data_IF_714341295696
#
_entry.id   IF_714341295696
#
_cell.length_a   1.000
_cell.length_b   1.000
_cell.length_c   1.000
_cell.angle_alpha   90.00
_cell.angle_beta   90.00
_cell.angle_gamma   90.00
#
_symmetry.space_group_name_H-M   'P 1'
#
loop_
_entity.id
_entity.type
_entity.pdbx_description
1 polymer ?
#
# COMPACT_ATOMS: atom_id res chain seq x y z
N UNK A 1 -47.33 -9.78 28.72
CA UNK A 1 -45.75 -10.24 29.43
C UNK A 1 -44.74 -10.92 28.34
N UNK A 2 -45.39 -12.21 28.25
CA UNK A 2 -44.68 -13.68 27.74
C UNK A 2 -44.24 -13.08 26.39
N UNK A 3 -45.13 -12.47 25.71
CA UNK A 3 -44.31 -11.95 24.32
C UNK A 3 -43.14 -10.87 24.17
N UNK A 4 -43.29 -10.22 25.22
CA UNK A 4 -41.72 -9.18 25.46
C UNK A 4 -41.29 -9.86 25.93
N UNK A 5 -41.02 -11.19 26.65
CA UNK A 5 -39.57 -12.06 27.48
C UNK A 5 -39.21 -12.46 26.42
N UNK A 6 -39.94 -12.92 25.57
CA UNK A 6 -39.21 -13.56 24.30
C UNK A 6 -38.36 -12.91 23.17
N UNK A 7 -39.14 -11.62 22.89
CA UNK A 7 -38.56 -10.86 22.38
C UNK A 7 -37.57 -10.14 22.69
N UNK A 8 -37.62 -10.09 23.65
CA UNK A 8 -35.97 -9.40 24.57
C UNK A 8 -35.23 -11.14 24.96
N UNK A 9 -35.31 -12.19 24.98
CA UNK A 9 -34.21 -13.26 24.92
C UNK A 9 -33.52 -13.46 23.43
N UNK A 10 -34.76 -13.49 22.75
CA UNK A 10 -34.14 -13.57 21.13
C UNK A 10 -33.20 -12.16 20.87
N UNK A 11 -33.14 -11.11 21.58
CA UNK A 11 -32.58 -10.26 21.21
C UNK A 11 -31.11 -10.21 21.57
N UNK A 12 -31.21 -10.80 22.60
CA UNK A 12 -29.82 -10.87 23.85
C UNK A 12 -29.09 -12.12 22.92
N UNK A 13 -30.35 -13.43 22.56
CA UNK A 13 -29.35 -14.58 22.08
C UNK A 13 -28.54 -13.91 20.76
N UNK A 14 -29.58 -12.81 19.95
CA UNK A 14 -28.47 -12.49 18.80
C UNK A 14 -27.82 -11.94 19.23
N UNK A 15 -27.84 -10.67 19.88
CA UNK A 15 -26.24 -9.86 20.55
C UNK A 15 -25.45 -10.82 21.04
N UNK A 16 -25.60 -12.01 21.61
CA UNK A 16 -24.59 -12.87 21.94
C UNK A 16 -23.75 -13.54 20.72
N UNK A 17 -24.61 -14.35 19.42
CA UNK A 17 -24.24 -14.48 18.80
C UNK A 17 -23.01 -13.58 17.60
N UNK A 18 -23.97 -12.20 17.90
CA UNK A 18 -22.54 -11.11 17.02
C UNK A 18 -21.81 -10.93 17.73
N UNK A 19 -21.48 -10.70 19.42
CA UNK A 19 -20.26 -10.66 20.28
C UNK A 19 -19.49 -11.80 19.93
N UNK A 20 -19.73 -13.03 19.67
CA UNK A 20 -19.08 -14.31 19.64
C UNK A 20 -18.63 -14.56 18.17
N UNK A 21 -18.80 -13.70 17.20
CA UNK A 21 -18.33 -14.10 15.68
C UNK A 21 -17.51 -12.95 15.13
N UNK A 22 -17.97 -11.51 15.70
CA UNK A 22 -17.06 -10.51 15.22
C UNK A 22 -15.60 -10.82 16.09
N UNK A 23 -14.86 -10.73 14.75
CA UNK A 23 -12.96 -10.79 15.09
C UNK A 23 -12.90 -8.74 14.96
N UNK A 24 -12.28 -8.27 15.70
CA UNK A 24 -11.54 -7.30 14.86
C UNK A 24 -9.81 -7.69 14.00
N UNK A 25 -10.27 -6.68 12.77
CA UNK A 25 -9.62 -6.93 11.87
C UNK A 25 -8.18 -6.75 12.51
N UNK A 26 -6.86 -7.48 11.84
CA UNK A 26 -5.73 -7.39 12.28
C UNK A 26 -4.89 -6.33 12.05
N UNK A 27 -5.27 -5.11 11.23
CA UNK A 27 -4.94 -3.88 11.25
C UNK A 27 -5.68 -3.07 12.27
N UNK A 28 -6.97 -3.13 13.09
CA UNK A 28 -6.97 -2.72 14.25
C UNK A 28 -6.84 -3.23 15.53
N UNK A 29 -6.18 -3.79 15.89
CA UNK A 29 -6.32 -5.15 17.22
C UNK A 29 -5.46 -4.18 18.05
N UNK A 30 -5.77 -4.31 19.36
CA UNK A 30 -4.83 -4.27 20.40
C UNK A 30 -3.72 -5.72 20.47
N UNK A 31 -2.70 -5.04 20.64
CA UNK A 31 -1.70 -6.13 21.63
C UNK A 31 -2.46 -7.19 22.58
N UNK A 32 -2.34 -8.43 23.10
CA UNK A 32 -2.30 -9.38 24.48
C UNK A 32 -1.49 -8.81 25.76
N UNK A 33 -1.64 -8.79 26.49
CA UNK A 33 -0.85 -8.21 27.90
C UNK A 33 0.24 -9.63 27.47
N UNK A 34 0.33 -10.82 26.84
CA UNK A 34 1.46 -11.56 26.86
C UNK A 34 2.10 -10.98 25.74
N UNK A 35 1.99 -10.55 24.59
CA UNK A 35 2.75 -10.10 23.58
C UNK A 35 3.24 -8.37 23.96
N UNK A 36 2.64 -7.76 25.01
CA UNK A 36 3.03 -7.06 25.33
C UNK A 36 4.37 -7.10 26.37
N UNK A 37 4.20 -7.76 27.01
CA UNK A 37 5.11 -8.51 27.66
C UNK A 37 6.21 -9.06 27.65
N UNK A 38 5.71 -9.46 26.58
CA UNK A 38 7.30 -9.87 25.13
C UNK A 38 7.82 -9.08 24.52
N UNK A 39 6.65 -8.00 24.88
CA UNK A 39 8.08 -6.92 23.49
C UNK A 39 7.96 -7.51 22.33
N UNK A 40 6.79 -8.67 21.62
CA UNK A 40 6.68 -9.11 20.83
C UNK A 40 5.27 -9.29 19.73
N UNK A 41 5.44 -8.05 18.63
CA UNK A 41 4.25 -7.81 18.17
C UNK A 41 4.10 -8.24 16.89
N UNK A 42 4.59 -9.12 16.19
CA UNK A 42 4.68 -10.02 14.49
C UNK A 42 3.86 -9.38 13.58
N UNK A 43 2.42 -9.19 14.53
CA UNK A 43 1.81 -8.41 13.52
C UNK A 43 1.55 -6.61 13.68
N UNK A 44 2.21 -6.19 14.09
CA UNK A 44 2.28 -4.58 14.48
C UNK A 44 1.27 -4.45 14.89
N UNK A 45 0.51 -5.27 16.16
CA UNK A 45 -0.78 -4.45 16.54
C UNK A 45 -0.56 -3.55 17.57
N UNK A 46 -1.64 -2.70 18.45
CA UNK A 46 -1.65 -1.72 19.01
C UNK A 46 -1.27 -1.75 20.36
N UNK A 47 -1.36 -0.75 20.95
CA UNK A 47 -1.36 -0.54 22.43
C UNK A 47 -2.98 -0.47 22.58
N UNK A 48 -3.95 0.04 22.14
CA UNK A 48 -5.10 0.08 22.06
C UNK A 48 -6.08 -0.34 21.10
N UNK A 49 -7.23 -1.21 20.74
CA UNK A 49 -7.77 -1.47 19.76
C UNK A 49 -8.62 0.09 18.76
N UNK A 50 -7.98 0.21 17.65
CA UNK A 50 -8.31 1.77 16.95
C UNK A 50 -9.51 1.30 16.68
N UNK A 51 -10.36 2.63 16.32
CA UNK A 51 -11.65 2.59 16.00
C UNK A 51 -11.19 2.87 14.01
N UNK A 52 -10.20 2.93 13.75
CA UNK A 52 -10.04 3.18 11.73
C UNK A 52 -8.62 3.54 11.81
N UNK A 53 -8.47 4.01 10.83
CA UNK A 53 -7.12 4.83 10.13
C UNK A 53 -7.32 5.84 9.42
N UNK A 54 -6.69 6.68 9.09
CA UNK A 54 -6.51 7.36 7.51
C UNK A 54 -5.63 6.76 6.70
N UNK A 55 -6.12 6.37 5.71
CA UNK A 55 -4.94 6.25 4.46
C UNK A 55 -4.69 7.58 3.19
N UNK A 56 -3.48 8.02 2.89
CA UNK A 56 -3.25 8.66 1.75
C UNK A 56 -4.36 8.09 0.67
N UNK A 57 -4.93 8.90 -0.05
CA UNK A 57 -6.08 8.50 -0.96
C UNK A 57 -5.24 8.00 -2.29
N UNK A 58 -3.82 8.70 -2.37
CA UNK A 58 -2.87 8.31 -3.91
C UNK A 58 -1.40 7.61 -3.01
N UNK A 59 -0.81 6.71 -3.90
CA UNK A 59 0.70 6.61 -3.73
C UNK A 59 1.01 7.97 -3.60
N UNK A 60 2.47 8.11 -2.50
CA UNK A 60 3.10 9.04 -2.30
C UNK A 60 3.50 9.99 -3.17
N UNK A 61 3.61 11.26 -3.24
CA UNK A 61 4.19 12.07 -4.18
C UNK A 61 5.01 12.82 -3.32
N UNK A 62 6.05 13.82 -4.48
CA UNK A 62 6.96 14.56 -3.64
C UNK A 62 6.94 15.93 -4.24
N UNK A 63 6.89 16.96 -3.01
CA UNK A 63 6.66 18.14 -3.10
C UNK A 63 8.47 19.29 -2.91
N UNK A 64 8.89 19.94 -3.21
CA UNK A 64 10.11 20.26 -2.91
C UNK A 64 9.70 21.91 -2.77
N UNK A 65 10.96 22.52 -1.60
CA UNK A 65 10.78 24.11 -1.72
C UNK A 65 12.06 24.65 -1.36
N UNK A 66 12.79 25.32 -1.39
CA UNK A 66 13.73 26.27 -1.18
C UNK A 66 13.81 27.00 -0.17
N UNK A 67 12.49 28.09 -0.09
CA UNK A 67 12.13 28.52 0.80
C UNK A 67 11.78 28.11 2.44
N UNK A 68 11.02 26.73 2.18
CA UNK A 68 9.76 26.71 3.11
C UNK A 68 8.41 26.83 3.20
N UNK A 69 8.16 27.89 2.17
CA UNK A 69 6.70 28.90 2.18
C UNK A 69 6.42 28.00 0.67
N UNK A 70 7.02 28.02 -0.34
CA UNK A 70 6.70 27.88 -1.51
C UNK A 70 6.89 26.82 -1.85
N UNK A 71 6.05 25.36 -2.23
CA UNK A 71 6.20 24.05 -2.48
C UNK A 71 5.43 23.74 -3.92
N UNK A 72 6.44 23.35 -4.94
CA UNK A 72 6.15 22.40 -5.82
C UNK A 72 6.37 21.21 -6.20
N UNK A 73 5.51 20.75 -6.94
CA UNK A 73 5.66 19.24 -7.25
C UNK A 73 7.17 19.09 -7.58
N UNK A 74 7.71 17.58 -7.30
CA UNK A 74 8.95 17.44 -7.76
C UNK A 74 8.93 16.53 -9.08
N UNK A 75 9.40 16.95 -9.70
CA UNK A 75 9.77 15.88 -11.34
C UNK A 75 9.97 14.32 -11.11
N UNK A 76 9.39 13.63 -10.54
CA UNK A 76 9.04 12.67 -10.47
C UNK A 76 9.89 11.44 -9.82
N UNK A 77 11.22 11.25 -10.46
CA UNK A 77 11.82 10.17 -10.05
C UNK A 77 13.44 9.59 -9.47
N UNK A 78 13.92 11.03 -9.52
CA UNK A 78 15.40 11.30 -8.69
C UNK A 78 15.34 10.59 -7.31
N UNK A 79 15.62 9.21 -7.41
CA UNK A 79 16.46 8.66 -6.56
C UNK A 79 17.16 9.39 -5.30
N UNK A 80 16.36 9.57 -4.80
CA UNK A 80 16.76 10.36 -3.33
C UNK A 80 16.87 8.75 -2.45
N UNK A 81 17.92 8.02 -2.41
CA UNK A 81 18.94 7.09 -2.12
C UNK A 81 19.11 7.42 -0.34
N UNK A 82 18.95 9.41 -0.04
CA UNK A 82 18.96 9.31 0.97
C UNK A 82 18.28 9.98 1.65
N UNK A 83 17.33 10.22 2.82
CA UNK A 83 16.18 10.52 3.40
C UNK A 83 16.26 11.97 2.73
N UNK A 84 14.95 12.41 2.09
CA UNK A 84 14.21 13.24 1.56
C UNK A 84 14.96 14.76 2.73
N UNK A 85 16.50 15.10 2.31
CA UNK A 85 16.81 15.41 2.92
C UNK A 85 16.74 16.95 2.56
N UNK A 86 16.20 17.58 3.99
CA UNK A 86 16.19 18.61 4.26
C UNK A 86 17.50 19.34 3.61
N UNK A 87 18.21 19.27 2.57
CA UNK A 87 19.33 20.08 2.69
C UNK A 87 19.02 21.20 3.29
N UNK A 88 20.41 22.15 3.67
CA UNK A 88 19.95 23.32 3.98
C UNK A 88 19.60 23.77 2.64
N UNK A 89 19.39 24.19 1.24
CA UNK A 89 19.15 24.50 0.57
C UNK A 89 17.69 23.69 0.02
N UNK A 90 17.34 22.98 0.03
CA UNK A 90 16.27 22.69 -0.31
C UNK A 90 15.64 21.17 0.49
N UNK A 91 14.01 21.24 0.80
CA UNK A 91 13.14 20.66 1.53
C UNK A 91 12.31 20.22 0.63
N UNK A 92 12.12 18.62 1.39
CA UNK A 92 11.37 18.17 0.81
C UNK A 92 9.81 17.85 1.86
N UNK A 93 8.82 17.61 0.91
CA UNK A 93 7.76 16.57 2.40
C UNK A 93 6.63 15.77 1.53
N UNK A 94 6.61 14.69 1.87
CA UNK A 94 5.61 13.96 0.96
C UNK A 94 4.10 14.67 0.77
N UNK A 95 3.40 14.54 -0.17
CA UNK A 95 1.87 14.51 -0.05
C UNK A 95 1.04 13.88 -0.91
N UNK A 96 0.04 13.55 -0.68
CA UNK A 96 -1.12 12.75 -1.31
C UNK A 96 -1.94 13.34 -2.54
N UNK A 97 -2.00 13.73 -3.29
CA UNK A 97 -1.99 14.40 -4.65
C UNK A 97 -2.94 13.42 -5.91
N UNK A 98 -3.58 13.89 -6.59
CA UNK A 98 -4.04 13.36 -8.10
C UNK A 98 -2.72 13.85 -8.61
N UNK A 99 -2.80 13.30 -10.12
CA UNK A 99 -2.53 13.88 -11.64
C UNK A 99 -0.79 14.69 -11.08
N UNK A 100 -0.35 13.88 -10.00
CA UNK A 100 1.23 14.11 -9.80
C UNK A 100 2.07 12.75 -10.14
N UNK A 101 3.74 13.05 -10.27
CA UNK A 101 4.27 12.08 -10.23
C UNK A 101 4.81 11.24 -8.86
N UNK A 102 4.17 10.06 -8.99
CA UNK A 102 4.64 9.11 -7.56
C UNK A 102 6.43 9.39 -7.34
N UNK A 103 6.76 9.14 -5.94
CA UNK A 103 7.80 9.05 -5.22
C UNK A 103 8.05 8.10 -5.44
N UNK A 104 9.36 7.79 -6.20
CA UNK A 104 10.27 6.44 -6.41
C UNK A 104 11.74 6.75 -6.31
N UNK A 105 11.85 5.56 -6.35
CA UNK A 105 13.93 5.32 -6.17
C UNK A 105 14.39 6.01 -5.04
N UNK A 106 14.06 5.13 -3.68
CA UNK A 106 13.27 5.44 -2.18
C UNK A 106 13.97 3.88 -1.84
N UNK A 107 14.86 4.00 -0.82
CA UNK A 107 14.74 2.90 -0.08
C UNK A 107 14.04 2.64 0.82
N UNK A 108 13.37 1.23 1.15
CA UNK A 108 12.34 0.94 2.38
C UNK A 108 12.88 1.95 3.63
N UNK A 109 14.01 1.98 4.06
CA UNK A 109 14.31 2.95 5.32
C UNK A 109 13.96 3.82 5.24
N UNK A 110 14.32 4.94 4.05
CA UNK A 110 14.37 5.90 3.74
C UNK A 110 12.52 6.32 3.96
N UNK A 111 11.62 5.39 3.16
CA UNK A 111 10.20 5.46 3.18
C UNK A 111 10.08 5.65 4.69
N UNK A 112 9.66 4.83 5.46
CA UNK A 112 10.02 4.21 6.85
C UNK A 112 10.04 5.91 7.52
N UNK A 113 11.44 6.37 7.47
CA UNK A 113 11.36 7.64 7.89
C UNK A 113 10.37 8.73 7.53
N UNK A 114 10.18 8.72 6.42
CA UNK A 114 9.50 10.09 6.21
C UNK A 114 8.35 9.78 6.25
N UNK A 115 7.52 8.48 6.17
CA UNK A 115 6.30 8.07 7.20
C UNK A 115 6.01 8.65 8.22
N UNK A 116 6.83 8.45 9.50
CA UNK A 116 6.65 8.80 10.94
C UNK A 116 7.08 10.27 11.30
N UNK A 117 8.02 10.78 10.05
CA UNK A 117 8.40 12.36 10.29
C UNK A 117 7.06 13.10 10.04
N UNK A 118 6.12 12.79 9.18
CA UNK A 118 5.04 13.61 8.27
C UNK A 118 4.77 14.02 9.22
N UNK A 119 3.45 13.29 10.43
CA UNK A 119 3.03 13.88 11.33
C UNK A 119 2.85 13.00 12.55
N UNK A 120 3.98 13.07 13.31
CA UNK A 120 4.14 12.37 14.67
C UNK A 120 2.57 12.73 15.54
N UNK A 121 2.33 13.48 15.77
CA UNK A 121 1.15 13.75 16.46
C UNK A 121 -0.34 12.99 16.06
N UNK A 122 -0.40 11.82 15.32
CA UNK A 122 -1.32 11.50 14.55
C UNK A 122 -0.55 10.16 14.03
N UNK A 123 0.19 9.84 14.67
CA UNK A 123 1.17 8.22 14.16
C UNK A 123 0.92 7.99 13.20
N UNK A 124 1.50 9.29 12.28
CA UNK A 124 1.70 8.52 10.99
C UNK A 124 3.16 7.84 10.70
N UNK A 125 2.54 6.35 9.74
CA UNK A 125 3.68 5.40 10.02
C UNK A 125 3.76 4.92 8.16
N UNK A 126 4.67 4.21 8.09
CA UNK A 126 4.65 3.28 6.44
C UNK A 126 3.57 2.61 6.80
N UNK A 127 2.30 2.27 5.80
CA UNK A 127 1.52 1.42 5.53
C UNK A 127 2.08 -0.60 5.91
N UNK A 128 0.85 -1.01 6.47
CA UNK A 128 1.50 -2.26 6.86
C UNK A 128 1.28 -3.38 6.35
N UNK A 129 1.12 -4.48 6.35
CA UNK A 129 0.56 -5.96 5.04
C UNK A 129 -0.96 -5.80 5.37
N UNK A 130 -1.16 -5.80 7.13
CA UNK A 130 -2.60 -5.88 7.55
C UNK A 130 -3.76 -4.69 7.28
N UNK A 131 -3.18 -3.51 7.10
CA UNK A 131 -3.52 -2.16 6.85
C UNK A 131 -4.15 -2.41 5.30
N UNK A 132 -2.87 -2.44 4.11
CA UNK A 132 -3.40 -2.95 2.98
C UNK A 132 -4.71 -3.83 2.96
N UNK A 133 -4.15 -5.41 3.68
CA UNK A 133 -5.63 -6.22 3.77
C UNK A 133 -6.79 -5.68 4.06
N UNK A 134 -6.80 -4.78 4.90
CA UNK A 134 -7.78 -4.09 5.33
C UNK A 134 -8.72 -3.27 4.06
N UNK A 135 -8.07 -2.24 4.00
CA UNK A 135 -8.33 -1.58 2.65
C UNK A 135 -9.29 -2.65 1.50
N UNK A 136 -8.16 -3.79 0.81
CA UNK A 136 -8.35 -4.45 0.11
C UNK A 136 -9.83 -5.21 0.16
N UNK A 137 -9.60 -6.04 1.53
CA UNK A 137 -11.20 -6.84 1.68
C UNK A 137 -12.36 -5.58 1.66
N UNK A 138 -12.26 -4.27 2.47
CA UNK A 138 -12.97 -3.14 2.25
C UNK A 138 -13.78 -3.03 0.74
N UNK A 139 -12.66 -2.98 -0.05
CA UNK A 139 -12.99 -2.55 -1.56
C UNK A 139 -13.67 -3.76 -1.89
N UNK A 140 -13.10 -4.71 -1.66
CA UNK A 140 -13.65 -6.11 -2.21
C UNK A 140 -15.12 -6.13 -1.97
N UNK A 141 -15.12 -5.61 -0.46
CA UNK A 141 -16.89 -6.26 0.06
C UNK A 141 -17.99 -5.11 -0.67
N UNK A 142 -19.51 -5.47 -0.23
CA UNK A 142 -20.30 -4.65 -0.79
C UNK A 142 -20.42 -3.12 -0.59
N UNK A 143 -19.38 -2.73 0.45
CA UNK A 143 -19.29 -1.42 0.75
C UNK A 143 -18.44 -0.56 -0.14
N UNK A 144 -17.53 -1.45 -0.64
CA UNK A 144 -16.56 -0.98 -1.98
C UNK A 144 -16.42 -1.19 -3.15
N UNK A 145 -16.40 -2.17 -3.99
CA UNK A 145 -16.46 -2.80 -4.99
C UNK A 145 -17.33 -4.00 -5.39
N UNK A 146 -18.36 -3.93 -4.63
CA UNK A 146 -18.76 -5.52 -4.35
C UNK A 146 -18.09 -6.44 -5.34
N UNK A 147 -17.01 -6.85 -5.33
CA UNK A 147 -17.02 -7.69 -6.06
C UNK A 147 -16.09 -7.42 -7.57
N UNK A 148 -16.43 -6.41 -7.94
CA UNK A 148 -15.16 -5.95 -9.17
C UNK A 148 -14.29 -5.38 -8.95
N UNK A 149 -13.07 -5.68 -9.62
CA UNK A 149 -12.07 -5.53 -9.92
C UNK A 149 -12.21 -4.14 -10.08
N UNK A 150 -10.69 -3.30 -9.35
CA UNK A 150 -9.96 -1.63 -10.25
C UNK A 150 -9.32 -1.77 -11.00
N UNK A 151 -9.98 -0.75 -11.84
CA UNK A 151 -9.46 -0.07 -12.91
C UNK A 151 -7.91 -0.03 -12.64
N UNK A 152 -6.98 -0.60 -13.37
CA UNK A 152 -5.55 -0.60 -13.46
C UNK A 152 -4.85 0.69 -13.99
N UNK A 153 -3.89 1.29 -12.79
CA UNK A 153 -3.36 2.61 -13.11
C UNK A 153 -1.85 1.93 -13.96
N UNK A 154 -2.04 2.36 -15.35
CA UNK A 154 -1.33 1.90 -16.43
C UNK A 154 -0.17 3.01 -17.08
N UNK A 155 -0.31 4.41 -16.16
CA UNK A 155 0.21 5.69 -16.73
C UNK A 155 2.28 5.01 -16.51
N UNK A 156 2.64 4.99 -17.62
CA UNK A 156 3.62 5.36 -17.65
C UNK A 156 4.67 5.60 -17.27
N UNK A 157 4.31 7.25 -16.97
CA UNK A 157 4.90 8.05 -16.51
C UNK A 157 4.57 8.37 -15.13
N UNK A 158 3.77 7.06 -14.20
CA UNK A 158 3.57 7.01 -13.34
C UNK A 158 2.66 8.48 -12.49
N UNK A 159 1.88 8.64 -13.02
CA UNK A 159 1.11 9.77 -12.38
C UNK A 159 -0.33 9.31 -11.55
N UNK A 160 -0.04 9.66 -10.52
CA UNK A 160 -1.08 9.28 -9.02
C UNK A 160 -2.43 9.20 -9.47
N UNK A 161 -3.78 8.19 -9.54
CA UNK A 161 -5.30 8.53 -9.90
C UNK A 161 -5.20 8.16 -10.81
N UNK A 162 -4.00 7.93 -11.92
CA UNK A 162 -5.35 7.80 -13.12
C UNK A 162 -5.48 5.92 -13.16
N UNK A 163 -6.63 5.83 -13.81
CA UNK A 163 -6.94 4.70 -14.39
C UNK A 163 -7.22 3.92 -15.58
N UNK A 164 -6.61 2.63 -15.95
CA UNK A 164 -7.19 1.80 -17.53
C UNK A 164 -7.71 0.56 -17.02
N UNK A 165 -9.18 0.38 -17.73
CA UNK A 165 -9.84 -0.97 -17.00
C UNK A 165 -8.68 -2.29 -17.19
N UNK A 166 -8.70 -3.25 -16.28
CA UNK A 166 -9.07 -4.51 -16.66
C UNK A 166 -9.99 -4.89 -17.10
N UNK A 167 -9.51 -5.57 -17.93
CA UNK A 167 -10.36 -6.58 -18.71
C UNK A 167 -11.37 -5.29 -19.76
N UNK A 168 -11.38 -3.76 -19.61
CA UNK A 168 -11.94 -2.96 -20.66
C UNK A 168 -11.57 -3.08 -21.56
N UNK A 169 -12.04 -3.73 -22.45
CA UNK A 169 -11.72 -4.03 -24.35
C UNK A 169 -11.49 -2.69 -24.49
N UNK A 170 -10.61 -2.67 -25.87
CA UNK A 170 -10.38 -1.53 -26.48
C UNK A 170 -11.63 -0.42 -27.25
N UNK A 171 -12.36 -0.92 -27.20
CA UNK A 171 -13.70 0.03 -27.07
C UNK A 171 -13.75 1.65 -26.72
N UNK A 172 -13.27 1.73 -25.78
CA UNK A 172 -12.64 2.68 -25.36
C UNK A 172 -11.29 3.77 -25.86
N UNK A 173 -10.75 2.88 -26.91
CA UNK A 173 -9.39 4.20 -27.48
C UNK A 173 -9.77 4.94 -28.49
N UNK A 174 -11.70 4.84 -28.92
CA UNK A 174 -11.90 5.82 -29.64
C UNK A 174 -12.83 6.42 -29.51
N UNK A 175 -12.84 6.94 -28.27
CA UNK A 175 -13.97 8.21 -27.57
C UNK A 175 -13.10 9.18 -27.46
N UNK A 176 -13.77 10.07 -27.28
CA UNK A 176 -13.50 11.72 -26.78
C UNK A 176 -12.84 11.68 -25.19
N UNK A 177 -13.18 10.83 -24.69
CA UNK A 177 -12.52 10.11 -23.40
C UNK A 177 -11.00 9.69 -22.93
N UNK A 178 -10.26 9.41 -24.53
CA UNK A 178 -9.14 9.25 -25.23
C UNK A 178 -7.47 10.10 -24.09
N UNK A 179 -8.50 11.84 -23.48
CA UNK A 179 -7.56 12.33 -23.24
C UNK A 179 -7.75 13.21 -21.97
N UNK A 180 -7.70 12.71 -20.62
CA UNK A 180 -7.60 13.55 -19.88
C UNK A 180 -7.05 14.27 -19.83
N UNK A 181 -7.26 15.73 -19.89
CA UNK A 181 -6.19 16.99 -20.10
C UNK A 181 -6.19 17.25 -18.43
N UNK A 182 -4.82 17.48 -18.28
CA UNK A 182 -3.93 17.94 -17.14
C UNK A 182 -3.10 19.13 -17.00
N UNK A 183 -3.45 20.12 -16.17
CA UNK A 183 -2.11 21.02 -15.69
C UNK A 183 -1.14 20.60 -15.06
N UNK A 184 -0.18 20.71 -15.94
CA UNK A 184 1.30 20.12 -15.60
C UNK A 184 1.89 21.26 -14.83
N UNK A 185 2.37 21.96 -13.65
CA UNK A 185 3.14 23.21 -13.33
C UNK A 185 4.50 22.67 -13.80
N UNK A 186 5.55 23.05 -14.83
CA UNK A 186 6.80 22.83 -14.75
C UNK A 186 7.36 23.51 -13.95
N UNK A 187 8.86 23.43 -13.87
CA UNK A 187 9.97 23.77 -12.93
C UNK A 187 9.88 24.98 -12.96
N UNK A 188 9.36 25.82 -14.32
CA UNK A 188 9.34 27.17 -14.43
C UNK A 188 8.00 28.24 -13.97
N UNK A 189 6.98 27.32 -13.58
CA UNK A 189 6.05 27.74 -12.85
C UNK A 189 5.07 27.42 -14.47
N UNK A 190 5.38 27.29 -15.60
CA UNK A 190 4.38 26.91 -16.80
C UNK A 190 3.37 25.84 -16.65
N UNK A 191 2.15 25.81 -17.11
CA UNK A 191 1.10 25.33 -17.43
C UNK A 191 1.23 24.77 -18.17
N UNK A 192 1.65 23.69 -18.59
CA UNK A 192 1.69 22.63 -19.84
C UNK A 192 0.42 21.31 -19.59
N UNK A 193 -0.48 20.92 -20.36
CA UNK A 193 -1.42 20.77 -20.42
C UNK A 193 -0.75 19.05 -20.68
N UNK A 194 -0.77 17.83 -20.11
CA UNK A 194 -0.22 16.71 -20.66
C UNK A 194 -2.00 15.88 -21.13
N UNK A 195 -1.76 14.65 -22.15
CA UNK A 195 -2.86 14.15 -22.40
C UNK A 195 -2.58 12.94 -22.26
N UNK A 196 -3.18 11.56 -21.30
CA UNK A 196 -3.03 10.37 -21.13
C UNK A 196 -3.51 9.99 -21.68
N UNK A 197 -2.69 9.30 -22.72
CA UNK A 197 -3.25 8.31 -24.22
C UNK A 197 -3.21 7.03 -23.35
N UNK A 198 -4.47 6.68 -22.85
CA UNK A 198 -4.98 5.08 -22.76
C UNK A 198 -5.26 5.51 -21.13
N UNK A 199 -4.92 6.35 -20.46
CA UNK A 199 -5.46 6.52 -19.13
C UNK A 199 -6.34 7.28 -18.36
N UNK A 200 -7.37 7.45 -17.73
CA UNK A 200 -8.54 8.53 -17.55
C UNK A 200 -7.94 8.93 -16.09
N UNK A 201 -8.32 10.32 -15.82
CA UNK A 201 -7.64 10.63 -14.52
C UNK A 201 -9.08 10.49 -13.51
N UNK A 202 -8.41 10.74 -12.27
CA UNK A 202 -9.14 10.21 -10.82
C UNK A 202 -10.67 10.44 -11.08
N UNK A 203 -10.61 11.95 -11.52
CA UNK A 203 -12.17 12.46 -11.44
C UNK A 203 -12.83 11.80 -12.56
N UNK A 204 -12.73 11.82 -13.64
CA UNK A 204 -13.50 11.24 -15.18
C UNK A 204 -14.07 10.15 -14.78
N UNK A 205 -15.72 9.48 -15.27
CA UNK A 205 -16.37 8.24 -15.64
C UNK A 205 -15.38 7.11 -15.24
N UNK A 206 -14.49 7.27 -15.76
CA UNK A 206 -14.08 5.39 -15.76
C UNK A 206 -12.30 5.73 -15.47
N UNK A 207 -12.38 7.05 -15.12
CA UNK A 207 -10.84 7.04 -13.99
C UNK A 207 -11.36 6.42 -12.59
N UNK A 208 -12.35 7.42 -11.97
CA UNK A 208 -13.69 6.80 -10.72
C UNK A 208 -13.21 5.39 -10.85
N UNK A 209 -13.33 4.25 -11.58
CA UNK A 209 -13.34 2.95 -11.42
C UNK A 209 -11.54 2.87 -10.89
N UNK A 210 -10.54 3.23 -11.21
CA UNK A 210 -9.85 2.78 -10.33
C UNK A 210 -9.12 3.53 -9.01
N UNK A 211 -10.69 3.82 -8.25
CA UNK A 211 -10.78 3.98 -6.79
C UNK A 211 -11.66 3.49 -5.79
N UNK A 212 -11.37 2.63 -4.50
CA UNK A 212 -11.53 1.18 -3.58
C UNK A 212 -13.43 1.57 -3.46
N UNK A 213 -13.88 2.64 -3.77
CA UNK A 213 -15.30 2.97 -3.85
C UNK A 213 -16.06 3.33 -5.36
N UNK A 214 -15.85 3.26 -6.57
CA UNK A 214 -16.05 3.72 -7.63
C UNK A 214 -16.15 5.38 -8.02
N UNK A 215 -15.93 5.87 -7.15
CA UNK A 215 -16.32 7.10 -6.74
C UNK A 215 -14.73 8.22 -6.80
N UNK A 216 -15.05 9.69 -6.46
CA UNK A 216 -13.85 10.09 -6.29
C UNK A 216 -13.41 10.19 -4.82
N UNK A 217 -14.12 9.46 -3.77
CA UNK A 217 -14.22 10.05 -2.26
C UNK A 217 -13.18 8.86 -1.92
N UNK A 218 -13.03 7.59 -2.76
CA UNK A 218 -12.41 6.17 -2.75
C UNK A 218 -10.49 6.53 -2.55
N UNK A 219 -9.87 5.43 -2.37
CA UNK A 219 -9.04 5.56 -2.27
C UNK A 219 -8.32 4.67 -3.89
N UNK A 220 -7.16 5.45 -4.36
CA UNK A 220 -6.74 5.30 -5.94
C UNK A 220 -5.08 4.89 -5.63
N UNK A 221 -4.77 4.23 -6.71
CA UNK A 221 -3.59 3.58 -7.39
C UNK A 221 -3.29 2.64 -6.40
N UNK A 222 -3.98 1.74 -6.05
CA UNK A 222 -3.88 0.60 -4.79
C UNK A 222 -4.09 -0.65 -6.14
N UNK A 223 -3.94 -0.78 -7.36
CA UNK A 223 -3.65 -1.32 -8.35
C UNK A 223 -2.89 -0.73 -9.95
N UNK A 224 -1.70 -1.24 -10.14
CA UNK A 224 -0.64 -0.46 -10.74
C UNK A 224 -0.12 1.17 -10.14
N UNK A 225 0.04 1.81 -10.99
CA UNK A 225 0.98 2.81 -10.83
C UNK A 225 2.39 2.37 -10.49
N UNK A 226 2.99 2.45 -9.22
CA UNK A 226 4.14 2.20 -9.04
C UNK A 226 3.64 1.12 -8.28
N UNK A 227 4.53 -0.39 -7.85
CA UNK A 227 4.45 -1.20 -6.58
C UNK A 227 4.33 -0.58 -4.98
N UNK A 228 4.18 -0.30 -4.40
CA UNK A 228 3.89 0.30 -2.77
C UNK A 228 4.41 -0.73 -2.08
N UNK A 229 5.60 -0.10 -1.24
CA UNK A 229 6.19 -0.20 -0.01
C UNK A 229 5.43 -0.58 1.15
N UNK A 230 5.46 -1.96 2.12
CA UNK A 230 4.68 -1.96 3.15
C UNK A 230 5.41 -2.13 4.02
N UNK A 231 5.49 -2.03 5.39
CA UNK A 231 5.93 -1.68 6.64
C UNK A 231 5.95 -3.15 6.85
N UNK A 232 6.49 -3.91 6.19
CA UNK A 232 6.53 -5.57 6.37
C UNK A 232 7.69 -6.43 5.98
N UNK A 233 8.09 -7.21 6.10
CA UNK A 233 9.19 -7.81 5.94
C UNK A 233 9.36 -9.28 6.32
N UNK A 234 10.39 -10.46 5.58
CA UNK A 234 10.59 -11.78 6.25
C UNK A 234 11.53 -11.62 7.35
N UNK A 235 11.53 -12.23 8.26
CA UNK A 235 13.02 -11.59 9.10
C UNK A 235 13.45 -12.72 9.20
N UNK A 236 14.36 -13.39 7.83
CA UNK A 236 15.24 -14.21 7.27
C UNK A 236 16.89 -13.71 7.52
N UNK A 237 17.33 -13.22 8.49
CA UNK A 237 18.36 -12.51 8.95
C UNK A 237 19.55 -12.06 7.36
N UNK A 238 18.57 -11.84 6.46
CA UNK A 238 19.56 -11.29 5.00
C UNK A 238 20.15 -10.10 5.35
N UNK A 239 21.63 -9.89 5.00
CA UNK A 239 21.78 -8.24 5.11
C UNK A 239 21.03 -7.27 4.45
N UNK A 240 20.03 -7.71 3.37
CA UNK A 240 19.44 -6.83 2.82
C UNK A 240 18.31 -6.09 4.14
N UNK A 241 17.97 -6.27 5.23
CA UNK A 241 17.40 -6.08 5.80
C UNK A 241 17.69 -5.17 6.34
N UNK A 242 18.85 -4.83 6.65
CA UNK A 242 19.92 -3.78 7.69
C UNK A 242 20.36 -2.93 6.47
N UNK A 243 20.88 -3.29 5.07
CA UNK A 243 21.54 -2.87 4.04
C UNK A 243 20.45 -1.52 3.42
N UNK A 244 18.82 -1.92 3.35
CA UNK A 244 18.00 -0.77 2.70
C UNK A 244 16.90 -0.59 3.67
N UNK A 245 16.66 -1.67 5.11
CA UNK A 245 15.60 -1.32 5.79
C UNK A 245 15.72 -1.00 6.97
N UNK A 246 16.91 -0.04 7.49
CA UNK A 246 17.90 0.04 9.08
C UNK A 246 16.72 1.01 9.60
N UNK A 247 16.14 2.04 9.72
CA UNK A 247 15.52 2.19 9.90
C UNK A 247 14.41 1.59 11.04
N UNK A 248 13.66 0.74 9.50
CA UNK A 248 12.46 -0.02 9.87
C UNK A 248 12.66 -1.30 10.76
N UNK A 249 13.57 -1.35 9.82
CA UNK A 249 14.41 -2.74 11.32
C UNK A 249 14.57 -2.96 12.83
N UNK A 250 14.91 -1.45 12.60
CA UNK A 250 15.73 -1.15 13.91
C UNK A 250 14.78 -0.30 14.88
N UNK A 251 13.39 -0.03 14.54
CA UNK A 251 12.47 0.74 14.74
C UNK A 251 12.47 0.04 16.29
N UNK A 252 12.13 1.01 17.80
CA UNK A 252 11.84 0.80 18.37
C UNK A 252 10.01 0.48 18.74
N UNK A 253 9.36 1.29 17.40
CA UNK A 253 7.97 1.25 17.48
C UNK A 253 7.47 -0.07 16.86
N UNK A 254 7.10 -0.75 17.38
CA UNK A 254 6.90 -2.64 17.12
C UNK A 254 5.86 -2.73 16.48
N UNK A 255 4.46 -1.33 16.67
CA UNK A 255 3.35 -1.08 16.39
C UNK A 255 3.68 -1.04 14.62
N UNK A 256 4.72 -0.45 14.30
CA UNK A 256 4.70 0.22 12.94
C UNK A 256 5.56 -0.46 11.98
N UNK A 257 5.71 -1.73 12.17
CA UNK A 257 6.48 -2.69 11.56
C UNK A 257 5.17 -4.15 11.24
N UNK A 258 5.46 -4.77 10.52
CA UNK A 258 4.45 -6.40 10.64
C UNK A 258 5.73 -7.04 9.88
N UNK A 259 6.16 -8.52 10.89
CA UNK A 259 7.25 -9.19 10.42
C UNK A 259 6.49 -10.76 10.35
N UNK A 260 7.62 -11.25 9.49
CA UNK A 260 7.29 -12.66 8.74
C UNK A 260 8.15 -13.66 9.54
N UNK A 261 7.88 -15.01 9.64
CA UNK A 261 8.67 -16.11 10.43
C UNK A 261 9.26 -16.44 9.03
N UNK A 262 10.59 -17.16 9.32
CA UNK A 262 11.54 -17.74 7.92
C UNK A 262 12.40 -18.77 8.66
N UNK A 263 12.15 -20.06 8.09
CA UNK A 263 12.26 -21.40 8.66
C UNK A 263 13.91 -21.12 8.21
N UNK A 264 14.86 -20.25 7.42
CA UNK A 264 16.23 -20.47 8.09
C UNK A 264 16.38 -19.06 8.10
N UNK A 265 17.72 -18.41 9.00
CA UNK A 265 18.25 -17.58 9.37
C UNK A 265 19.29 -16.75 8.64
N UNK A 266 19.96 -17.09 6.90
CA UNK A 266 21.38 -16.75 6.72
C UNK A 266 20.21 -16.22 5.08
N UNK A 267 19.20 -16.18 5.22
CA UNK A 267 18.23 -15.73 3.53
C UNK A 267 18.48 -16.78 2.88
N UNK A 268 18.89 -17.93 2.86
CA UNK A 268 18.61 -18.65 1.67
C UNK A 268 17.56 -19.70 1.78
N UNK A 269 16.31 -18.89 2.16
CA UNK A 269 14.95 -19.62 2.82
C UNK A 269 14.50 -19.67 1.40
N UNK A 270 13.86 -21.10 0.90
CA UNK A 270 12.77 -21.24 -0.28
C UNK A 270 11.28 -20.32 0.53
N UNK A 271 11.02 -19.72 -0.75
CA UNK A 271 9.95 -18.77 -0.65
C UNK A 271 8.85 -19.86 -0.42
N UNK A 272 8.14 -20.90 -0.78
CA UNK A 272 7.61 -21.77 -0.51
C UNK A 272 7.46 -22.37 1.34
N UNK A 273 8.52 -22.54 1.69
CA UNK A 273 8.50 -23.20 3.16
C UNK A 273 8.17 -22.17 4.36
N UNK A 274 8.84 -20.96 3.78
CA UNK A 274 8.11 -19.86 4.96
C UNK A 274 6.80 -19.42 4.17
N UNK A 275 6.39 -19.09 3.20
CA UNK A 275 5.10 -18.89 2.60
C UNK A 275 3.86 -19.55 3.57
N UNK A 276 4.03 -21.01 3.95
CA UNK A 276 3.56 -22.37 4.58
C UNK A 276 3.66 -22.17 6.05
N UNK A 277 5.33 -21.74 6.42
CA UNK A 277 4.89 -21.04 8.28
C UNK A 277 3.76 -19.73 8.55
N UNK A 278 4.08 -18.87 7.63
CA UNK A 278 2.83 -17.77 7.55
C UNK A 278 1.48 -17.69 7.78
N UNK A 279 1.03 -19.41 6.99
CA UNK A 279 -0.37 -19.40 7.36
C UNK A 279 -1.34 -18.87 8.01
N UNK A 280 -1.17 -18.32 9.15
CA UNK A 280 -1.89 -18.57 9.82
C UNK A 280 -1.71 -17.24 10.50
N UNK A 281 -1.55 -16.02 9.35
CA UNK A 281 -1.38 -15.04 9.34
C UNK A 281 -2.75 -14.32 8.37
N UNK A 282 -3.49 -13.62 9.24
CA UNK A 282 -4.71 -13.68 8.57
C UNK A 282 -4.88 -12.59 8.42
N UNK A 283 -5.80 -11.62 7.54
CA UNK A 283 -6.72 -9.98 7.34
C UNK A 283 -5.28 -9.38 6.36
N UNK A 284 -4.20 -10.31 6.13
CA UNK A 284 -3.25 -8.93 5.26
C UNK A 284 -3.12 -9.25 3.48
N UNK A 285 -4.00 -10.18 3.41
CA UNK A 285 -4.87 -10.07 1.87
C UNK A 285 -3.56 -11.21 1.27
N UNK A 286 -2.31 -11.67 2.04
CA UNK A 286 -1.46 -12.36 1.07
C UNK A 286 -1.52 -14.06 1.44
N UNK A 287 -1.84 -14.64 2.58
CA UNK A 287 -1.86 -16.30 2.63
C UNK A 287 -3.51 -16.86 2.10
N UNK A 288 -4.59 -15.71 2.75
CA UNK A 288 -6.26 -16.06 2.23
C UNK A 288 -6.20 -15.90 0.54
N UNK A 289 -5.53 -14.85 0.17
CA UNK A 289 -5.98 -14.54 -1.28
C UNK A 289 -4.96 -15.68 -2.15
N UNK A 290 -4.06 -16.16 -1.82
CA UNK A 290 -2.88 -16.49 -2.54
C UNK A 290 -3.45 -17.88 -2.47
N UNK A 291 -3.27 -18.98 -3.38
CA UNK A 291 -3.10 -20.14 -3.72
C UNK A 291 -1.76 -20.96 -3.76
N UNK A 292 -0.39 -20.00 -3.93
CA UNK A 292 0.62 -20.43 -4.10
C UNK A 292 1.53 -19.32 -3.75
N UNK A 293 2.99 -19.41 -3.36
CA UNK A 293 3.76 -18.46 -3.02
C UNK A 293 4.50 -17.57 -4.13
N UNK A 294 4.09 -17.90 -5.48
CA UNK A 294 4.17 -17.71 -6.59
C UNK A 294 3.53 -17.99 -7.62
N UNK A 295 2.89 -17.04 -8.42
CA UNK A 295 2.29 -17.14 -9.82
C UNK A 295 1.22 -15.91 -9.68
N UNK A 296 0.66 -15.99 -10.75
CA UNK A 296 -0.82 -15.61 -11.48
C UNK A 296 -1.94 -16.25 -10.22
N UNK A 297 -1.87 -16.20 -8.60
CA UNK A 297 -2.56 -17.29 -8.09
C UNK A 297 -3.20 -16.63 -7.35
N UNK A 298 -2.97 -14.93 -7.02
CA UNK A 298 -3.92 -14.33 -6.06
C UNK A 298 -5.67 -14.33 -6.25
N UNK A 299 -6.56 -13.96 -5.76
CA UNK A 299 -7.37 -13.34 -6.35
C UNK A 299 -7.88 -12.57 -7.53
N UNK A 300 -8.62 -12.33 -8.08
CA UNK A 300 -8.58 -11.50 -9.73
C UNK A 300 -7.51 -12.18 -10.59
N UNK A 301 -6.74 -13.02 -10.40
CA UNK A 301 -5.44 -13.87 -10.82
C UNK A 301 -4.39 -12.40 -11.03
N UNK A 302 -4.24 -11.74 -10.04
CA UNK A 302 -3.14 -10.74 -9.65
C UNK A 302 -2.15 -11.72 -9.10
N UNK A 303 -1.26 -10.96 -9.50
CA UNK A 303 0.35 -11.42 -9.23
C UNK A 303 0.78 -11.63 -7.98
N UNK A 304 1.15 -12.90 -7.27
CA UNK A 304 1.52 -12.91 -6.22
C UNK A 304 3.28 -13.62 -6.40
N UNK A 305 3.69 -13.34 -4.76
CA UNK A 305 5.52 -13.39 -4.86
C UNK A 305 5.67 -13.44 -3.50
N UNK A 306 6.13 -14.66 -2.80
CA UNK A 306 5.85 -14.40 -1.45
C UNK A 306 7.33 -13.90 -0.94
N UNK A 307 8.55 -12.90 -0.32
CA UNK A 307 9.40 -13.25 0.00
C UNK A 307 10.03 -13.82 0.35
N UNK A 308 11.62 -14.30 -0.20
CA UNK A 308 12.95 -15.32 0.43
C UNK A 308 13.69 -14.75 -0.26
N UNK A 309 14.77 -15.19 0.20
CA UNK A 309 16.37 -15.29 -0.30
C UNK A 309 16.87 -13.96 -0.12
N UNK A 310 17.14 -13.18 -0.79
CA UNK A 310 17.74 -11.81 -0.35
C UNK A 310 16.34 -10.74 -1.00
N UNK A 311 15.40 -11.49 -1.36
CA UNK A 311 13.69 -10.37 -1.51
C UNK A 311 13.23 -10.66 -0.41
N UNK A 312 13.76 -9.82 0.79
CA UNK A 312 12.92 -9.56 1.90
C UNK A 312 11.58 -9.05 2.39
N UNK A 313 11.85 -8.04 1.29
CA UNK A 313 10.38 -7.11 1.80
C UNK A 313 9.07 -7.07 1.03
N UNK A 314 7.85 -6.93 1.51
CA UNK A 314 6.68 -6.55 0.55
C UNK A 314 6.88 -5.56 0.02
N UNK A 315 6.18 -5.31 -1.30
CA UNK A 315 5.33 -4.49 -2.48
C UNK A 315 3.72 -5.00 -2.58
N UNK A 316 3.37 -4.14 -2.97
CA UNK A 316 1.66 -4.61 -3.34
C UNK A 316 1.29 -3.40 -4.75
N UNK A 317 0.31 -4.32 -4.83
CA UNK A 317 -0.93 -3.15 -5.87
C UNK A 317 -0.08 -3.64 -7.60
N UNK A 318 0.97 -3.70 -7.60
CA UNK A 318 1.59 -4.48 -9.38
C UNK A 318 2.20 -2.69 -9.41
N UNK A 319 2.62 -3.13 -10.90
CA UNK A 319 2.84 -1.42 -11.92
C UNK A 319 2.50 -1.53 -13.29
N UNK A 320 2.86 0.00 -13.48
CA UNK A 320 2.30 0.42 -14.89
C UNK A 320 2.36 -0.63 -16.09
N UNK A 321 3.35 -1.73 -16.01
CA UNK A 321 3.72 -2.39 -17.18
C UNK A 321 3.48 -3.57 -16.77
N UNK A 322 2.93 -4.31 -15.71
CA UNK A 322 2.63 -5.56 -15.18
C UNK A 322 0.94 -6.11 -15.89
N UNK A 323 -0.10 -4.84 -16.20
CA UNK A 323 -0.99 -5.16 -16.73
C UNK A 323 -2.32 -6.09 -16.12
N UNK A 324 -2.92 -7.08 -16.30
CA UNK A 324 -3.72 -7.79 -15.73
C UNK A 324 -3.27 -8.41 -14.95
N UNK A 325 -1.72 -8.43 -14.47
CA UNK A 325 -1.38 -9.13 -13.55
C UNK A 325 -1.15 -8.18 -12.10
N UNK A 326 -1.44 -6.71 -12.43
CA UNK A 326 -1.19 -5.66 -11.27
C UNK A 326 -2.95 -5.79 -10.71
N UNK A 327 -3.19 -5.75 -9.43
CA UNK A 327 -4.61 -5.29 -8.91
C UNK A 327 -4.00 -5.52 -7.39
N UNK A 328 -5.09 -5.14 -6.51
CA UNK A 328 -5.43 -4.89 -5.19
C UNK A 328 -4.64 -5.92 -4.64
N UNK A 329 -4.81 -7.51 -4.87
CA UNK A 329 -4.18 -8.29 -4.37
C UNK A 329 -3.13 -8.84 -4.72
N UNK A 330 -2.53 -8.26 -5.53
CA UNK A 330 -0.53 -8.54 -6.16
C UNK A 330 -0.05 -8.14 -4.96
N UNK A 331 0.71 -8.89 -4.86
CA UNK A 331 2.05 -8.46 -3.58
C UNK A 331 3.09 -9.41 -4.32
N UNK A 332 4.56 -8.84 -4.30
CA UNK A 332 5.45 -8.98 -4.90
C UNK A 332 6.69 -9.00 -3.40
N UNK A 333 8.09 -9.78 -3.66
CA UNK A 333 9.12 -9.52 -3.05
C UNK A 333 10.25 -8.46 -3.20
N UNK A 334 10.64 -7.94 -2.76
CA UNK A 334 12.08 -6.69 -2.97
C UNK A 334 13.04 -6.78 -2.03
N UNK A 335 14.16 -6.80 -2.48
CA UNK A 335 15.54 -6.40 -1.70
C UNK A 335 14.92 -4.95 -0.84
N UNK A 336 14.15 -4.29 -1.08
CA UNK A 336 14.05 -2.85 -0.15
C UNK A 336 14.93 -1.58 -1.32
N UNK A 337 15.08 -1.98 -1.71
CA UNK A 337 15.89 -1.19 -3.04
C UNK A 337 15.43 -0.64 -4.22
N UNK A 338 14.98 0.19 -4.62
CA UNK A 338 14.19 0.98 -6.10
C UNK A 338 15.07 1.32 -7.17
N UNK A 339 16.45 1.12 -6.65
CA UNK A 339 17.38 1.49 -8.16
C UNK A 339 18.11 0.45 -8.60
N UNK A 340 18.16 -1.03 -8.96
CA UNK A 340 18.68 -1.79 -9.96
C UNK A 340 18.87 -1.93 -10.74
N UNK A 341 20.44 -1.44 -11.09
CA UNK A 341 20.65 -0.78 -12.35
C UNK A 341 21.12 -2.25 -13.31
N UNK A 342 20.38 -3.09 -13.47
CA UNK A 342 20.54 -4.41 -13.52
C UNK A 342 18.97 -5.20 -14.21
N UNK A 343 18.07 -4.63 -13.40
CA UNK A 343 16.84 -4.89 -13.80
C UNK A 343 15.84 -4.09 -14.42
N UNK A 344 16.06 -3.53 -15.51
CA UNK A 344 15.13 -2.70 -16.39
C UNK A 344 15.51 -0.71 -16.03
N UNK A 345 16.25 -0.64 -14.81
CA UNK A 345 16.97 0.63 -15.23
C UNK A 345 16.02 1.72 -14.56
N UNK A 346 14.64 1.22 -14.01
CA UNK A 346 13.14 1.88 -13.92
C UNK A 346 13.06 1.65 -12.35
N UNK A 347 12.89 3.00 -11.86
CA UNK A 347 12.49 2.94 -9.99
C UNK A 347 10.88 2.76 -10.63
N UNK A 348 10.20 2.27 -9.97
CA UNK A 348 8.98 1.64 -10.01
C UNK A 348 8.30 1.31 -8.39
N UNK A 349 9.11 1.65 -7.65
CA UNK A 349 8.72 1.40 -6.12
C UNK A 349 8.17 2.74 -5.57
N UNK A 350 6.78 3.08 -4.88
CA UNK A 350 6.35 4.34 -4.28
C UNK A 350 5.64 3.59 -2.77
N UNK A 351 5.25 4.41 -2.32
CA UNK A 351 4.79 3.84 -0.72
C UNK A 351 3.38 4.67 -0.43
N UNK A 352 2.87 4.61 0.44
CA UNK A 352 1.18 5.06 1.12
C UNK A 352 1.95 5.10 2.77
N UNK A 353 1.14 6.39 3.74
CA UNK A 353 1.53 6.92 4.81
C UNK A 353 -0.04 6.50 5.16
N UNK A 354 -0.51 5.87 6.27
CA UNK A 354 -1.19 5.31 7.37
C UNK A 354 -0.96 6.41 8.65
N UNK A 355 -2.52 6.69 8.77
CA UNK A 355 -2.13 7.55 10.25
C UNK A 355 -3.32 6.51 11.04
N UNK A 356 -3.19 6.75 12.40
CA UNK A 356 -4.12 5.40 13.50
C UNK A 356 -5.13 6.88 13.86
N UNK A 357 -6.27 6.31 14.49
CA UNK A 357 -7.51 6.71 14.89
C UNK A 357 -7.57 6.20 15.99
N UNK A 358 -7.61 7.10 17.04
CA UNK A 358 -8.41 6.81 18.44
C UNK A 358 -9.55 7.06 18.75
#
# INVERSE_FOLDING_TARGET
MEHQIHNIEIKMEIQRIYQRDIKVHPAFQKMTAEEEAAGNNPLGKWDDELQGIWVMKYEASRETSTDGTTWVAASGTNGLTTNAGNTNTTKSRVVSKPSVKSWRGITISNVYQNCVSMYPVINTHQMKNSEWGAVAYLTYSPYGRNGEELAVNQCSSYYTGAGKGKGISTVYENSSYAYSERDVIDGSGNITKYAFKDNYAWNTDLGKLASTTGNIYGIYDMSGGAYEYTASYLNNGHTNLTTYGLNLINTSNIRDKQTYSSTVSDGNAASLADYELNKEIYGDAVYETSTNCYTNASWCNDFSYFPGEIYTFFTFGGYVNQGSNSGIFNFMDTNGFDSSPGFYGISNKSFRIVASVN
#
